data_IF_595148071402
#
_entry.id   IF_595148071402
#
_cell.length_a   1.000
_cell.length_b   1.000
_cell.length_c   1.000
_cell.angle_alpha   90.00
_cell.angle_beta   90.00
_cell.angle_gamma   90.00
#
_symmetry.space_group_name_H-M   'P 1'
#
loop_
_entity.id
_entity.type
_entity.pdbx_description
1 polymer ?
#
# COMPACT_ATOMS: atom_id res chain seq x y z
N UNK A 1 -35.59 27.96 -22.94
CA UNK A 1 -34.63 27.92 -21.25
C UNK A 1 -34.61 26.38 -20.70
N UNK A 2 -33.81 25.95 -21.76
CA UNK A 2 -33.63 24.00 -20.91
C UNK A 2 -32.69 24.08 -19.89
N UNK A 3 -33.28 23.40 -18.64
CA UNK A 3 -32.99 23.22 -17.32
C UNK A 3 -32.34 22.34 -18.12
N UNK A 4 -30.41 21.89 -18.06
CA UNK A 4 -29.54 21.30 -17.72
C UNK A 4 -30.12 20.44 -16.52
N UNK A 5 -30.15 18.86 -16.61
CA UNK A 5 -30.00 18.24 -15.67
C UNK A 5 -28.95 17.85 -15.11
N UNK A 6 -28.32 18.44 -14.06
CA UNK A 6 -27.09 17.94 -13.14
C UNK A 6 -27.45 16.89 -13.28
N UNK A 7 -27.11 16.16 -13.59
CA UNK A 7 -27.20 14.31 -13.23
C UNK A 7 -25.56 14.20 -12.15
N UNK A 8 -26.07 14.11 -11.07
CA UNK A 8 -24.86 13.78 -9.89
C UNK A 8 -24.15 12.94 -10.64
N UNK A 9 -23.16 13.22 -11.30
CA UNK A 9 -21.91 12.92 -11.57
C UNK A 9 -21.07 12.22 -10.36
N UNK A 10 -20.91 10.64 -9.99
CA UNK A 10 -20.01 10.01 -8.95
C UNK A 10 -19.20 10.49 -8.60
N UNK A 11 -18.96 11.14 -7.20
CA UNK A 11 -17.57 12.27 -6.80
C UNK A 11 -16.36 11.68 -7.43
N UNK A 12 -16.03 10.25 -7.60
CA UNK A 12 -14.84 9.55 -8.32
C UNK A 12 -14.50 9.76 -9.84
N UNK A 13 -15.30 10.95 -10.46
CA UNK A 13 -15.70 11.26 -11.66
C UNK A 13 -15.15 12.33 -11.97
N UNK A 14 -15.43 13.08 -10.77
CA UNK A 14 -14.81 14.78 -10.93
C UNK A 14 -13.08 15.14 -10.51
N UNK A 15 -12.50 14.19 -10.19
CA UNK A 15 -11.50 13.91 -9.52
C UNK A 15 -10.05 13.70 -10.75
N UNK A 16 -10.35 13.52 -11.63
CA UNK A 16 -9.23 14.23 -13.12
C UNK A 16 -9.42 15.42 -13.16
N UNK A 17 -9.75 16.48 -12.99
CA UNK A 17 -9.98 17.96 -13.98
C UNK A 17 -9.21 18.62 -12.12
N UNK A 18 -8.90 17.65 -10.89
CA UNK A 18 -8.15 18.45 -9.69
C UNK A 18 -6.72 17.97 -9.89
N UNK A 19 -6.37 16.63 -10.11
CA UNK A 19 -5.71 15.57 -10.27
C UNK A 19 -4.70 15.86 -11.12
N UNK A 20 -5.08 16.50 -12.67
CA UNK A 20 -4.06 16.69 -13.57
C UNK A 20 -3.99 15.22 -14.14
N UNK A 21 -4.71 14.21 -14.07
CA UNK A 21 -4.81 12.96 -15.20
C UNK A 21 -6.19 12.63 -15.80
N UNK A 22 -5.82 12.03 -17.26
CA UNK A 22 -7.44 11.88 -17.63
C UNK A 22 -7.95 10.19 -17.58
N UNK A 23 -9.32 9.81 -17.14
CA UNK A 23 -9.61 8.28 -16.80
C UNK A 23 -9.60 8.20 -18.57
N UNK A 24 -9.13 7.17 -19.00
CA UNK A 24 -9.37 6.30 -20.06
C UNK A 24 -10.06 5.01 -19.60
N UNK A 25 -11.66 4.88 -19.55
CA UNK A 25 -11.86 3.50 -19.96
C UNK A 25 -11.51 2.07 -20.30
N UNK A 26 -11.59 1.25 -20.51
CA UNK A 26 -11.59 0.12 -21.94
C UNK A 26 -13.18 0.11 -22.12
N UNK A 27 -12.84 -0.63 -23.46
CA UNK A 27 -14.01 -0.28 -24.06
C UNK A 27 -14.49 -1.75 -23.48
N UNK A 28 -16.09 -1.95 -23.10
CA UNK A 28 -16.49 -3.24 -23.30
C UNK A 28 -16.23 -4.49 -24.59
N UNK A 29 -16.37 -5.49 -23.91
CA UNK A 29 -16.04 -6.44 -24.35
C UNK A 29 -14.61 -6.55 -25.74
N UNK A 30 -13.20 -5.42 -25.02
CA UNK A 30 -12.36 -5.92 -25.76
C UNK A 30 -11.33 -5.90 -24.92
N UNK A 31 -10.94 -7.55 -24.70
CA UNK A 31 -10.09 -8.22 -23.64
C UNK A 31 -8.30 -7.56 -24.00
N UNK A 32 -7.69 -6.94 -24.82
CA UNK A 32 -6.86 -6.69 -25.03
C UNK A 32 -6.01 -5.93 -24.02
N UNK A 33 -6.86 -4.80 -23.08
CA UNK A 33 -6.63 -3.48 -22.52
C UNK A 33 -6.25 -3.97 -21.23
N UNK A 34 -6.60 -5.63 -21.15
CA UNK A 34 -6.93 -6.11 -19.59
C UNK A 34 -5.02 -6.77 -19.09
N UNK A 35 -4.66 -6.80 -20.05
CA UNK A 35 -3.47 -7.63 -19.92
C UNK A 35 -1.92 -7.13 -19.21
N UNK A 36 -2.03 -5.93 -19.08
CA UNK A 36 -1.41 -5.49 -17.55
C UNK A 36 -1.45 -5.44 -16.27
N UNK A 37 -2.86 -5.58 -16.01
CA UNK A 37 -3.95 -6.05 -14.72
C UNK A 37 -3.90 -7.92 -14.41
N UNK A 38 -3.71 -8.85 -15.79
CA UNK A 38 -3.70 -9.89 -15.53
C UNK A 38 -2.46 -10.06 -15.32
N UNK A 39 -1.45 -9.75 -16.37
CA UNK A 39 -0.09 -10.22 -16.19
C UNK A 39 0.38 -9.92 -14.28
N UNK A 40 -0.40 -8.86 -13.41
CA UNK A 40 0.32 -8.26 -12.31
C UNK A 40 -0.39 -9.03 -11.45
N UNK A 41 -1.53 -9.47 -11.32
CA UNK A 41 -2.31 -10.33 -10.33
C UNK A 41 -1.71 -11.67 -10.37
N UNK A 42 -1.23 -12.38 -11.70
CA UNK A 42 -0.75 -13.63 -11.55
C UNK A 42 0.57 -13.48 -10.81
N UNK A 43 1.55 -12.62 -11.20
CA UNK A 43 2.55 -12.36 -10.63
C UNK A 43 2.28 -12.21 -9.22
N UNK A 44 1.85 -11.46 -8.48
CA UNK A 44 1.62 -10.93 -7.22
C UNK A 44 1.05 -12.10 -6.59
N UNK A 45 0.42 -13.17 -7.23
CA UNK A 45 -0.11 -14.50 -6.85
C UNK A 45 0.96 -15.49 -6.56
N UNK A 46 1.78 -15.17 -7.81
CA UNK A 46 2.59 -16.44 -7.68
C UNK A 46 3.90 -16.23 -6.85
N UNK A 47 4.24 -15.02 -6.54
CA UNK A 47 5.39 -14.32 -5.85
C UNK A 47 5.36 -14.07 -4.45
N UNK A 48 3.97 -13.55 -4.12
CA UNK A 48 3.72 -13.05 -2.50
C UNK A 48 2.51 -14.12 -2.07
N UNK A 49 1.55 -14.23 -2.65
CA UNK A 49 0.29 -14.83 -2.04
C UNK A 49 0.97 -16.38 -1.97
N UNK A 50 1.02 -16.94 -3.10
CA UNK A 50 1.30 -18.70 -2.76
C UNK A 50 2.58 -19.19 -1.57
N UNK A 51 3.51 -18.26 -2.00
CA UNK A 51 4.61 -18.65 -0.88
C UNK A 51 3.53 -18.33 1.04
N UNK A 52 2.94 -17.44 0.80
CA UNK A 52 2.22 -16.71 2.31
C UNK A 52 1.30 -17.98 2.66
N UNK A 53 0.53 -18.62 1.52
CA UNK A 53 -0.50 -19.38 2.08
C UNK A 53 0.07 -20.68 2.23
N UNK A 54 0.90 -20.77 1.51
CA UNK A 54 1.70 -22.06 1.68
C UNK A 54 2.37 -22.14 3.06
N UNK A 55 3.16 -20.97 4.21
CA UNK A 55 3.64 -21.21 5.08
C UNK A 55 2.62 -21.05 6.18
N UNK A 56 1.81 -20.17 5.87
CA UNK A 56 0.52 -20.34 6.73
C UNK A 56 -0.53 -21.17 7.08
N UNK A 57 -0.83 -22.09 5.67
CA UNK A 57 -1.46 -23.65 5.27
C UNK A 57 -0.28 -24.39 6.65
N UNK A 58 1.13 -24.46 6.27
CA UNK A 58 1.87 -25.49 7.10
C UNK A 58 1.72 -24.92 8.96
N UNK A 59 1.03 -24.16 9.18
CA UNK A 59 1.19 -23.38 10.89
C UNK A 59 -0.68 -24.06 11.42
N UNK A 60 -1.72 -24.67 9.85
CA UNK A 60 -2.47 -24.95 10.52
C UNK A 60 -3.41 -23.74 10.08
N UNK A 61 -3.11 -22.70 10.04
CA UNK A 61 -3.93 -21.47 9.65
C UNK A 61 -4.11 -20.68 8.69
N UNK A 62 -5.45 -19.85 8.31
CA UNK A 62 -5.59 -19.25 7.00
C UNK A 62 -5.08 -17.93 7.24
N UNK A 63 -4.54 -17.26 5.58
CA UNK A 63 -4.22 -16.39 6.08
C UNK A 63 -5.13 -15.24 5.58
N UNK A 64 -4.84 -14.00 6.74
CA UNK A 64 -6.12 -12.77 6.87
C UNK A 64 -5.32 -11.46 6.23
N UNK A 65 -6.61 -11.04 5.88
CA UNK A 65 -6.22 -9.70 5.08
C UNK A 65 -4.99 -8.80 6.26
N UNK A 66 -5.33 -8.97 7.07
CA UNK A 66 -4.73 -7.72 8.30
C UNK A 66 -3.09 -8.55 8.21
N UNK A 67 -2.82 -9.91 7.76
CA UNK A 67 -1.86 -10.43 8.38
C UNK A 67 -0.82 -10.45 6.44
N UNK A 68 -1.81 -10.29 5.55
CA UNK A 68 -0.85 -9.90 4.39
C UNK A 68 -0.64 -8.47 3.83
N UNK A 69 -1.69 -7.87 4.75
CA UNK A 69 -1.04 -6.03 4.22
C UNK A 69 0.09 -5.52 5.20
N UNK A 70 0.53 -6.55 6.00
CA UNK A 70 1.17 -6.22 7.20
C UNK A 70 2.59 -6.84 5.95
N UNK A 71 2.91 -7.90 5.18
CA UNK A 71 4.02 -8.60 4.69
C UNK A 71 3.64 -8.00 3.57
N UNK A 72 2.84 -7.68 2.84
CA UNK A 72 3.12 -7.36 1.53
C UNK A 72 4.13 -5.58 1.42
N UNK A 73 4.42 -5.08 2.17
CA UNK A 73 5.53 -3.99 2.54
C UNK A 73 6.53 -4.53 2.19
N UNK A 74 7.21 -5.49 3.34
CA UNK A 74 8.77 -6.71 2.94
C UNK A 74 8.31 -6.89 1.73
N UNK A 75 7.42 -7.49 0.73
CA UNK A 75 7.70 -8.37 -0.24
C UNK A 75 7.83 -7.14 -1.60
N UNK A 76 7.42 -5.87 -1.06
CA UNK A 76 7.67 -4.63 -2.14
C UNK A 76 8.89 -4.14 -2.06
N UNK A 77 9.52 -4.26 -0.75
CA UNK A 77 10.59 -4.14 -0.51
C UNK A 77 12.00 -4.57 -1.34
N UNK A 78 11.91 -6.13 -1.00
CA UNK A 78 12.75 -6.90 -0.84
C UNK A 78 12.48 -7.71 -2.21
N UNK A 79 11.57 -7.92 -3.07
CA UNK A 79 10.97 -8.64 -4.14
C UNK A 79 10.51 -8.23 -5.11
N UNK A 80 9.60 -7.24 -5.22
CA UNK A 80 8.53 -6.79 -6.20
C UNK A 80 9.53 -5.29 -6.73
N UNK A 81 9.93 -4.67 -5.99
CA UNK A 81 10.69 -3.44 -6.75
C UNK A 81 12.17 -3.22 -6.72
N UNK A 82 13.11 -4.91 -6.25
CA UNK A 82 14.51 -4.42 -6.59
C UNK A 82 14.92 -5.77 -7.78
N UNK A 83 13.44 -6.43 -8.10
CA UNK A 83 13.83 -7.24 -9.18
C UNK A 83 13.73 -6.37 -10.65
N UNK A 84 14.87 -6.75 -11.15
CA UNK A 84 14.67 -6.36 -12.94
C UNK A 84 13.43 -6.81 -13.59
N UNK A 85 13.14 -5.98 -14.06
CA UNK A 85 11.91 -6.00 -14.95
C UNK A 85 11.27 -6.48 -16.25
N UNK A 86 11.10 -7.20 -17.12
CA UNK A 86 11.14 -7.93 -17.88
C UNK A 86 10.92 -6.61 -18.82
N UNK A 87 10.29 -5.96 -18.86
CA UNK A 87 9.51 -4.89 -20.08
C UNK A 87 10.11 -3.47 -20.16
N UNK A 88 11.16 -3.40 -18.65
CA UNK A 88 11.57 -1.92 -18.04
C UNK A 88 12.84 -2.43 -18.13
N UNK A 89 13.53 -3.53 -18.38
CA UNK A 89 15.02 -3.95 -18.60
C UNK A 89 15.92 -3.65 -16.97
N UNK A 90 15.53 -3.29 -15.84
CA UNK A 90 16.12 -1.98 -15.26
C UNK A 90 15.01 -2.92 -13.85
N UNK A 91 15.68 -2.42 -12.54
CA UNK A 91 14.60 -2.18 -11.14
C UNK A 91 13.71 -1.02 -10.74
N UNK A 92 12.50 -1.54 -10.47
CA UNK A 92 11.53 -0.40 -10.67
C UNK A 92 11.76 0.70 -9.48
N UNK A 93 12.34 0.30 -8.41
CA UNK A 93 12.87 1.10 -7.52
C UNK A 93 13.95 2.44 -8.37
N UNK A 94 14.72 1.69 -8.38
CA UNK A 94 15.83 2.89 -9.43
C UNK A 94 15.54 3.55 -10.56
N UNK A 95 14.74 3.32 -11.57
CA UNK A 95 13.52 3.77 -12.12
C UNK A 95 12.84 4.94 -11.37
N UNK A 96 11.73 4.42 -10.45
CA UNK A 96 10.98 5.46 -9.63
C UNK A 96 12.17 6.43 -9.08
N UNK A 97 13.28 6.21 -8.25
CA UNK A 97 14.06 7.37 -7.97
C UNK A 97 14.47 8.32 -8.90
N UNK A 98 14.69 7.92 -10.26
CA UNK A 98 15.24 9.37 -10.98
C UNK A 98 13.57 10.05 -11.68
N UNK A 99 13.06 9.25 -11.99
CA UNK A 99 11.50 10.03 -12.14
C UNK A 99 10.77 10.56 -11.47
N UNK A 100 10.95 10.06 -10.09
CA UNK A 100 10.09 10.80 -8.49
C UNK A 100 10.18 12.45 -9.17
N UNK A 101 11.15 13.33 -9.34
CA UNK A 101 11.51 14.70 -9.58
C UNK A 101 10.85 15.20 -11.13
N UNK A 102 10.30 14.17 -11.71
CA UNK A 102 9.67 14.63 -13.02
C UNK A 102 8.25 14.66 -12.71
N UNK A 103 7.55 13.66 -11.01
CA UNK A 103 6.17 13.94 -11.07
C UNK A 103 5.50 15.19 -10.37
N UNK A 104 4.41 15.44 -11.03
CA UNK A 104 3.28 16.59 -10.18
C UNK A 104 3.60 16.26 -9.01
N UNK A 105 3.19 17.26 -8.32
CA UNK A 105 2.85 17.64 -6.60
C UNK A 105 1.68 17.31 -7.05
N UNK A 106 1.11 16.46 -5.61
CA UNK A 106 -0.36 16.28 -5.33
C UNK A 106 -0.65 17.79 -5.34
N UNK A 107 -2.08 18.32 -5.61
CA UNK A 107 -2.38 20.05 -5.42
C UNK A 107 -2.93 20.13 -3.41
N UNK A 108 -2.42 21.32 -3.26
CA UNK A 108 -2.05 21.45 -1.95
C UNK A 108 -3.30 21.51 -1.17
N UNK A 109 -4.90 21.61 -1.34
CA UNK A 109 -5.89 21.52 -1.05
C UNK A 109 -6.16 19.68 -0.79
N UNK A 110 -5.70 18.74 -1.76
CA UNK A 110 -6.42 17.59 -1.54
C UNK A 110 -5.36 16.74 -0.78
N UNK A 111 -3.91 17.16 -0.72
CA UNK A 111 -2.59 17.17 0.62
C UNK A 111 -3.27 17.21 1.91
N UNK A 112 -4.32 18.41 2.41
CA UNK A 112 -4.48 18.62 3.34
C UNK A 112 -5.53 17.50 3.88
N UNK A 113 -6.68 17.45 3.05
CA UNK A 113 -7.43 16.71 2.87
C UNK A 113 -7.66 15.21 2.99
N UNK A 114 -6.31 14.41 2.93
CA UNK A 114 -5.86 13.32 2.94
C UNK A 114 -5.01 13.18 3.20
N UNK A 115 -4.10 13.92 3.83
CA UNK A 115 -2.93 14.11 5.30
C UNK A 115 -3.29 13.23 6.40
N UNK A 116 -4.61 12.87 7.14
CA UNK A 116 -5.34 12.04 7.95
C UNK A 116 -5.35 10.90 6.80
N UNK A 117 -6.13 10.69 5.84
CA UNK A 117 -6.46 9.49 5.41
C UNK A 117 -4.17 8.37 5.05
N UNK A 118 -3.81 9.29 4.51
CA UNK A 118 -2.02 8.90 4.29
C UNK A 118 -1.56 8.64 4.75
N UNK A 119 -1.99 8.76 6.13
CA UNK A 119 -1.52 8.27 7.23
C UNK A 119 0.03 9.19 7.70
N UNK A 120 0.35 10.12 8.70
CA UNK A 120 1.42 9.61 8.98
C UNK A 120 1.47 8.39 9.40
N UNK A 121 2.81 7.86 8.83
CA UNK A 121 3.17 6.50 9.64
C UNK A 121 3.09 6.66 11.29
N UNK A 122 2.30 5.68 12.12
CA UNK A 122 2.37 6.43 13.29
C UNK A 122 3.80 6.65 13.99
N UNK A 123 4.23 7.61 14.30
CA UNK A 123 5.69 8.05 14.82
C UNK A 123 5.52 6.90 15.84
N UNK A 124 6.84 5.97 15.55
CA UNK A 124 6.70 5.41 17.19
C UNK A 124 6.31 5.83 18.41
N UNK A 125 5.50 6.02 19.14
CA UNK A 125 5.10 7.07 20.41
C UNK A 125 6.35 6.48 21.39
N UNK A 126 7.13 7.35 21.67
CA UNK A 126 8.12 6.63 22.33
C UNK A 126 7.48 5.73 23.60
N UNK A 127 7.40 4.55 23.73
CA UNK A 127 6.62 3.64 24.38
C UNK A 127 7.08 3.73 25.42
N UNK A 128 6.93 4.75 26.72
CA UNK A 128 7.09 4.61 27.68
C UNK A 128 7.56 3.56 29.05
N UNK A 129 8.88 3.05 28.76
CA UNK A 129 9.17 1.94 28.78
C UNK A 129 7.93 1.00 30.42
N UNK A 130 7.65 -0.19 29.85
CA UNK A 130 6.84 -0.69 31.00
C UNK A 130 7.83 -0.99 31.56
N UNK A 131 9.25 -1.26 31.79
CA UNK A 131 10.32 -1.44 32.85
C UNK A 131 9.70 -0.99 34.03
N UNK A 132 9.26 -1.98 34.86
CA UNK A 132 9.31 -0.89 36.50
C UNK A 132 10.68 -0.54 36.73
N UNK A 133 10.96 0.49 37.76
CA UNK A 133 12.07 0.51 38.23
C UNK A 133 12.68 -0.63 39.21
N UNK A 134 14.00 -0.43 39.18
CA UNK A 134 14.65 -1.45 39.62
C UNK A 134 14.43 -2.35 40.90
N UNK A 135 14.22 -1.34 41.65
CA UNK A 135 13.37 -1.31 42.86
C UNK A 135 12.23 -2.10 43.37
N UNK A 136 11.49 -2.46 42.61
CA UNK A 136 10.34 -2.95 42.44
C UNK A 136 10.93 -4.18 42.61
N UNK A 137 11.74 -4.88 41.28
CA UNK A 137 12.53 -5.94 41.47
C UNK A 137 13.52 -6.27 42.55
N UNK A 138 13.96 -5.58 43.31
CA UNK A 138 14.49 -5.49 44.88
C UNK A 138 13.20 -5.74 45.69
N UNK A 139 12.24 -5.00 45.74
CA UNK A 139 11.04 -5.52 47.00
C UNK A 139 10.65 -6.91 46.59
N UNK A 140 10.33 -6.96 45.28
CA UNK A 140 9.95 -8.28 44.79
C UNK A 140 10.79 -10.00 45.25
N UNK A 141 12.27 -9.34 44.92
CA UNK A 141 13.35 -10.53 45.85
C UNK A 141 13.25 -10.45 47.08
N UNK A 142 13.26 -9.29 48.00
CA UNK A 142 13.08 -9.44 49.73
C UNK A 142 12.07 -10.09 49.84
N UNK A 143 10.82 -9.72 48.99
CA UNK A 143 9.46 -10.57 50.09
C UNK A 143 8.92 -12.48 49.65
N UNK A 144 10.17 -12.66 48.44
CA UNK A 144 10.25 -13.85 48.09
C UNK A 144 11.70 -14.78 48.86
N UNK A 145 12.01 -14.08 49.76
CA UNK A 145 12.91 -14.80 51.12
C UNK A 145 12.78 -15.00 52.29
#
# INVERSE_FOLDING_TARGET
MATAATASIPACFSWPDDLGFRIRLCRPYRARTKGKVERFNRYLRESFYNPLHSRVKAAGLLVDCSTANRLVGDWLAEVANVRVHATLGERPIDRWRREQGLLTPLPQALRREWAPLLGEWPRPVPYESLQHPLSVYESIREACA
#
